data_IF_613216671221
#
_entry.id   IF_613216671221
#
_cell.length_a   1.000
_cell.length_b   1.000
_cell.length_c   1.000
_cell.angle_alpha   90.00
_cell.angle_beta   90.00
_cell.angle_gamma   90.00
#
_symmetry.space_group_name_H-M   'P 1'
#
loop_
_entity.id
_entity.type
_entity.pdbx_description
1 polymer ?
#
# COMPACT_ATOMS: atom_id res chain seq x y z
N UNK A 1 43.36 -6.30 -14.26
CA UNK A 1 43.02 -5.43 -15.26
C UNK A 1 41.81 -6.27 -15.67
N UNK A 2 40.89 -5.58 -14.86
CA UNK A 2 39.64 -6.06 -15.33
C UNK A 2 38.49 -5.49 -14.91
N UNK A 3 37.97 -5.20 -16.18
CA UNK A 3 36.77 -4.32 -16.65
C UNK A 3 36.11 -5.31 -18.17
N UNK A 4 34.81 -5.20 -18.10
CA UNK A 4 34.02 -5.18 -19.41
C UNK A 4 33.47 -6.74 -19.74
N UNK A 5 31.94 -6.49 -18.69
CA UNK A 5 31.21 -7.73 -19.23
C UNK A 5 30.26 -7.40 -17.47
N UNK A 6 29.12 -5.99 -17.91
CA UNK A 6 27.93 -6.11 -17.62
C UNK A 6 27.17 -4.00 -18.13
N UNK A 7 27.22 -4.39 -18.77
CA UNK A 7 26.47 -3.00 -19.57
C UNK A 7 24.80 -3.63 -20.22
N UNK A 8 23.57 -3.20 -19.54
CA UNK A 8 22.92 -3.29 -19.74
C UNK A 8 21.76 -4.29 -19.55
N UNK A 9 20.97 -4.15 -18.33
CA UNK A 9 19.44 -5.00 -17.93
C UNK A 9 18.55 -4.21 -18.44
N UNK A 10 17.40 -4.94 -19.07
CA UNK A 10 16.82 -3.86 -19.84
C UNK A 10 15.19 -3.90 -18.98
N UNK A 11 15.65 -3.67 -17.90
CA UNK A 11 14.33 -3.47 -16.87
C UNK A 11 14.26 -1.64 -16.04
N UNK A 12 13.65 -1.19 -16.46
CA UNK A 12 13.57 0.08 -15.87
C UNK A 12 13.39 -0.31 -14.08
N UNK A 13 14.42 0.31 -13.42
CA UNK A 13 14.30 0.38 -12.04
C UNK A 13 13.58 1.26 -11.90
N UNK A 14 12.19 1.31 -11.51
CA UNK A 14 11.13 1.77 -11.09
C UNK A 14 11.41 1.86 -9.24
N UNK A 15 11.55 3.48 -9.44
CA UNK A 15 11.89 4.12 -8.03
C UNK A 15 11.02 4.43 -7.04
N UNK A 16 9.91 3.23 -6.76
CA UNK A 16 9.01 2.53 -5.50
C UNK A 16 9.64 1.70 -4.98
N UNK A 17 9.79 1.99 -3.76
CA UNK A 17 10.44 1.42 -2.78
C UNK A 17 9.24 0.80 -2.22
N UNK A 18 8.70 -0.11 -1.70
CA UNK A 18 7.61 -0.63 -0.81
C UNK A 18 7.98 -0.41 -0.05
N UNK A 19 7.60 0.15 0.81
CA UNK A 19 8.40 0.56 2.31
C UNK A 19 7.63 -0.90 2.88
N UNK A 20 5.99 -1.36 2.81
CA UNK A 20 4.71 -1.94 3.50
C UNK A 20 5.09 -2.80 2.32
N UNK A 21 5.60 -3.69 1.83
CA UNK A 21 4.72 -4.65 1.00
C UNK A 21 3.73 -5.53 1.40
N UNK A 22 3.05 -5.79 0.64
CA UNK A 22 1.68 -6.91 0.86
C UNK A 22 2.31 -8.04 1.10
N UNK A 23 2.04 -8.76 2.24
CA UNK A 23 1.99 -9.72 2.89
C UNK A 23 0.97 -10.83 2.90
N UNK A 24 0.83 -12.31 2.81
CA UNK A 24 -0.41 -13.17 2.93
C UNK A 24 -0.62 -13.61 3.99
N UNK A 25 0.15 -13.04 5.01
CA UNK A 25 -0.45 -12.59 6.95
C UNK A 25 -1.16 -11.79 7.20
N UNK A 26 -1.37 -10.74 6.09
CA UNK A 26 -2.73 -9.96 6.14
C UNK A 26 -4.19 -10.33 5.76
N UNK A 27 -3.96 -11.53 5.17
CA UNK A 27 -5.35 -12.17 5.19
C UNK A 27 -6.18 -12.39 6.15
N UNK A 28 -7.44 -12.18 6.14
CA UNK A 28 -8.40 -12.69 7.10
C UNK A 28 -9.06 -13.94 6.02
N UNK A 29 -9.28 -14.45 5.17
CA UNK A 29 -9.75 -15.17 4.42
C UNK A 29 -11.03 -14.56 3.55
N UNK A 30 -11.12 -13.17 3.99
CA UNK A 30 -12.58 -12.79 2.94
C UNK A 30 -12.70 -11.77 2.35
N UNK A 31 -12.07 -11.79 0.88
CA UNK A 31 -11.58 -11.17 -0.07
C UNK A 31 -12.11 -10.10 -0.17
N UNK A 32 -13.66 -9.68 0.53
CA UNK A 32 -13.74 -8.34 0.42
C UNK A 32 -13.02 -7.63 1.01
N UNK A 33 -12.49 -7.84 2.29
CA UNK A 33 -11.78 -7.06 3.21
C UNK A 33 -10.22 -6.97 3.43
N UNK A 34 -9.43 -8.85 2.54
CA UNK A 34 -8.30 -8.71 1.82
C UNK A 34 -8.11 -7.51 0.74
N UNK A 35 -8.99 -7.29 -0.26
CA UNK A 35 -8.86 -6.30 -1.23
C UNK A 35 -8.87 -4.75 -0.36
N UNK A 36 -9.44 -4.70 0.68
CA UNK A 36 -9.56 -3.53 1.61
C UNK A 36 -7.92 -3.20 2.34
N UNK A 37 -7.52 -4.23 2.79
CA UNK A 37 -6.21 -4.07 3.30
C UNK A 37 -5.14 -3.89 2.37
N UNK A 38 -5.31 -4.55 1.40
CA UNK A 38 -4.15 -3.78 0.02
C UNK A 38 -4.37 -2.51 -0.42
N UNK A 39 -5.72 -1.85 -0.37
CA UNK A 39 -5.62 -0.62 -0.39
C UNK A 39 -5.02 0.09 0.77
N UNK A 40 -5.21 0.11 1.95
CA UNK A 40 -4.39 0.64 2.90
C UNK A 40 -3.18 0.31 2.53
N UNK A 41 -2.28 -0.86 2.57
CA UNK A 41 -0.71 -0.87 2.16
C UNK A 41 -0.64 -0.34 1.10
N UNK A 42 -1.13 -0.19 -0.11
CA UNK A 42 -1.17 0.99 -0.89
C UNK A 42 -0.67 2.52 -0.85
N UNK A 43 -1.83 2.96 0.05
CA UNK A 43 -2.07 4.38 0.58
C UNK A 43 -0.55 4.43 1.60
N UNK A 44 -0.13 3.37 2.03
CA UNK A 44 0.56 3.60 2.90
C UNK A 44 1.98 3.90 2.53
N UNK A 45 2.39 2.41 1.46
CA UNK A 45 3.17 3.14 0.49
C UNK A 45 3.34 4.29 -0.57
N UNK A 46 2.18 4.83 -0.70
CA UNK A 46 2.11 6.04 -1.06
C UNK A 46 2.93 7.25 -0.41
N UNK A 47 2.49 7.44 0.99
CA UNK A 47 2.66 8.24 2.27
C UNK A 47 4.17 7.62 2.25
N UNK A 48 4.87 6.55 2.63
CA UNK A 48 6.29 6.02 2.69
C UNK A 48 7.03 6.78 1.46
N UNK A 49 6.96 6.64 -0.12
CA UNK A 49 7.12 7.42 -0.96
C UNK A 49 7.00 8.80 -0.87
N UNK A 50 6.28 9.36 -0.65
CA UNK A 50 6.12 10.81 -0.05
C UNK A 50 7.00 11.32 0.49
N UNK A 51 7.67 10.65 1.80
CA UNK A 51 8.57 11.16 2.96
C UNK A 51 9.86 10.95 2.39
N UNK A 52 9.73 9.83 1.92
CA UNK A 52 11.59 9.11 1.55
C UNK A 52 11.89 10.17 0.15
N UNK A 53 11.24 10.29 -1.29
CA UNK A 53 11.48 10.53 -2.16
C UNK A 53 11.25 12.27 -2.35
N UNK A 54 9.88 13.03 -1.79
CA UNK A 54 9.65 13.84 -2.03
C UNK A 54 8.97 13.92 -3.46
N UNK A 55 8.20 12.76 -3.47
CA UNK A 55 7.50 12.62 -4.99
C UNK A 55 6.62 13.68 -5.03
N UNK A 56 6.06 13.85 -5.89
CA UNK A 56 4.84 15.52 -6.97
C UNK A 56 3.51 14.53 -7.19
N UNK A 57 3.31 13.22 -7.20
CA UNK A 57 2.11 12.82 -7.41
C UNK A 57 0.81 13.41 -7.01
N UNK A 58 0.80 13.43 -5.74
CA UNK A 58 -0.36 13.61 -4.55
C UNK A 58 0.23 14.81 -3.55
N UNK A 59 -0.48 16.08 -3.09
CA UNK A 59 0.23 16.13 -1.97
C UNK A 59 0.46 15.50 -0.29
N UNK A 60 1.14 15.88 0.58
CA UNK A 60 1.20 15.10 1.91
C UNK A 60 -0.42 14.73 2.23
N UNK A 61 -1.28 15.70 2.59
CA UNK A 61 -2.21 16.19 3.12
C UNK A 61 -3.41 15.36 2.34
N UNK A 62 -3.16 15.31 0.99
CA UNK A 62 -4.50 14.42 -0.22
C UNK A 62 -4.18 13.27 0.45
N UNK A 63 -2.57 12.20 0.79
CA UNK A 63 -2.56 11.23 1.28
C UNK A 63 -2.96 10.51 2.26
N UNK A 64 -3.19 11.41 3.36
CA UNK A 64 -3.53 11.67 4.77
C UNK A 64 -5.19 11.48 5.01
N UNK A 65 -5.69 12.29 3.73
CA UNK A 65 -7.38 12.42 4.11
C UNK A 65 -7.32 11.50 3.31
N UNK A 66 -7.21 10.30 2.26
CA UNK A 66 -7.16 9.54 1.54
C UNK A 66 -7.08 8.14 2.43
N UNK A 67 -5.93 8.25 3.37
CA UNK A 67 -5.66 7.10 4.33
C UNK A 67 -6.74 7.22 5.58
N UNK A 68 -7.34 7.99 6.03
CA UNK A 68 -7.76 8.55 6.93
C UNK A 68 -9.86 8.18 6.29
N UNK A 69 -10.10 8.71 5.17
CA UNK A 69 -11.55 8.44 5.16
C UNK A 69 -11.23 6.67 4.68
N UNK A 70 -10.33 6.23 3.98
CA UNK A 70 -10.56 4.73 3.78
C UNK A 70 -10.15 3.42 4.59
N UNK A 71 -9.68 4.51 6.04
CA UNK A 71 -9.25 3.36 7.55
C UNK A 71 -10.77 3.38 7.59
N UNK A 72 -11.69 4.66 8.11
CA UNK A 72 -12.95 4.86 8.15
C UNK A 72 -13.67 3.57 7.91
N UNK A 73 -14.02 3.68 6.55
CA UNK A 73 -14.41 2.79 5.43
C UNK A 73 -14.26 1.12 5.58
N UNK A 74 -12.63 1.02 5.88
CA UNK A 74 -12.50 -0.56 6.32
C UNK A 74 -13.33 -0.94 7.58
N UNK A 75 -12.62 -0.21 8.52
CA UNK A 75 -13.51 -0.69 10.20
C UNK A 75 -14.80 -0.57 9.65
N UNK A 76 -15.52 0.00 9.43
CA UNK A 76 -17.05 -0.11 9.27
C UNK A 76 -17.35 -1.28 8.38
N UNK A 77 -17.05 -1.58 7.40
CA UNK A 77 -17.13 -3.06 6.50
C UNK A 77 -16.50 -4.30 7.75
N UNK A 78 -15.62 -4.21 8.13
CA UNK A 78 -15.43 -5.10 9.19
C UNK A 78 -16.49 -4.93 10.57
N UNK A 79 -17.01 -4.21 11.12
CA UNK A 79 -17.91 -3.69 11.95
C UNK A 79 -19.28 -4.49 11.47
N UNK A 80 -20.03 -4.26 10.01
CA UNK A 80 -20.81 -4.83 9.78
C UNK A 80 -20.84 -6.16 9.65
N UNK A 81 -19.74 -6.52 9.27
CA UNK A 81 -19.29 -8.41 9.41
C UNK A 81 -19.73 -8.90 10.35
N UNK A 82 -19.26 -8.17 11.64
CA UNK A 82 -19.09 -8.65 12.90
C UNK A 82 -20.42 -8.37 13.45
N UNK A 83 -21.61 -7.71 13.54
CA UNK A 83 -22.37 -7.28 13.65
C UNK A 83 -23.74 -8.47 12.95
N UNK A 84 -23.44 -8.96 11.64
CA UNK A 84 -24.40 -10.51 11.24
C UNK A 84 -23.82 -11.28 12.04
N UNK A 85 -22.52 -11.84 12.62
CA UNK A 85 -22.28 -12.89 13.29
C UNK A 85 -22.16 -13.22 15.00
N UNK A 86 -22.27 -11.95 15.43
CA UNK A 86 -21.89 -11.82 16.35
C UNK A 86 -23.66 -11.12 17.38
N UNK A 87 -24.48 -11.02 16.69
CA UNK A 87 -25.56 -10.11 17.16
C UNK A 87 -26.34 -11.45 18.22
#
# INVERSE_FOLDING_TARGET
MSMELARQSPYPLRNSIDIFPWNDNFKTGLTAIDDQHRVLVSLLNTLASHVAFRSEALSLEEVFDALTDYTIYHFKSEEAIWATVFA
#
